data_IF_497725082920
#
_entry.id   IF_497725082920
#
_cell.length_a   1.000
_cell.length_b   1.000
_cell.length_c   1.000
_cell.angle_alpha   90.00
_cell.angle_beta   90.00
_cell.angle_gamma   90.00
#
_symmetry.space_group_name_H-M   'P 1'
#
loop_
_entity.id
_entity.type
_entity.pdbx_description
1 polymer ?
#
# COMPACT_ATOMS: atom_id res chain seq x y z
N UNK A 1 -20.51 -6.83 -7.26
CA UNK A 1 -19.14 -6.36 -7.28
C UNK A 1 -18.91 -5.45 -6.31
N UNK A 2 -17.30 -6.11 -5.55
CA UNK A 2 -17.32 -5.69 -4.17
C UNK A 2 -17.16 -4.32 -3.97
N UNK A 3 -17.47 -3.12 -3.13
CA UNK A 3 -17.48 -1.73 -3.06
C UNK A 3 -16.43 -1.53 -3.15
N UNK A 4 -16.49 -0.11 -4.09
CA UNK A 4 -15.19 0.75 -4.44
C UNK A 4 -14.61 1.32 -3.69
N UNK A 5 -13.18 1.27 -3.25
CA UNK A 5 -12.44 1.69 -2.38
C UNK A 5 -12.32 3.40 -3.02
N UNK A 6 -12.59 4.40 -1.55
CA UNK A 6 -12.53 5.94 -1.87
C UNK A 6 -11.91 6.51 -0.69
N UNK A 7 -10.68 6.61 -0.93
CA UNK A 7 -9.77 7.58 -0.31
C UNK A 7 -9.54 8.98 -0.27
N UNK A 8 -10.31 9.80 0.41
CA UNK A 8 -10.08 11.51 0.63
C UNK A 8 -8.77 11.62 1.05
N UNK A 9 -7.70 12.07 0.20
CA UNK A 9 -6.80 12.00 1.33
C UNK A 9 -6.73 13.86 1.54
N UNK A 10 -6.20 14.30 2.80
CA UNK A 10 -5.93 15.91 2.77
C UNK A 10 -4.49 16.48 2.29
N UNK A 11 -4.53 17.91 1.75
CA UNK A 11 -3.61 18.06 0.78
C UNK A 11 -2.17 17.58 1.54
N UNK A 12 -1.79 17.52 3.26
CA UNK A 12 -0.63 16.93 3.87
C UNK A 12 -0.43 15.86 3.39
N UNK A 13 -1.40 14.94 3.81
CA UNK A 13 -1.02 13.39 3.49
C UNK A 13 -1.15 12.78 1.95
N UNK A 14 -1.80 13.30 1.48
CA UNK A 14 -1.42 13.08 -0.39
C UNK A 14 -0.02 13.76 -0.22
N UNK A 15 0.59 14.95 0.04
CA UNK A 15 2.22 15.33 -0.06
C UNK A 15 3.12 14.37 0.27
N UNK A 16 2.70 13.93 1.81
CA UNK A 16 3.67 12.96 2.54
C UNK A 16 3.99 11.50 1.82
N UNK A 17 2.21 11.08 1.27
CA UNK A 17 2.26 9.86 0.43
C UNK A 17 3.53 9.99 -0.75
N UNK A 18 3.58 11.29 -1.55
CA UNK A 18 4.29 11.81 -2.78
C UNK A 18 5.28 11.67 -2.87
N UNK A 19 5.92 11.93 -1.45
CA UNK A 19 7.43 12.36 -0.48
C UNK A 19 8.04 11.08 -0.44
N UNK A 20 6.90 10.04 -0.19
CA UNK A 20 7.16 8.38 0.02
C UNK A 20 7.29 7.67 -1.22
N UNK A 21 6.61 8.08 -2.14
CA UNK A 21 7.16 7.36 -3.72
C UNK A 21 8.13 7.29 -3.72
N UNK A 22 8.59 8.81 -4.00
CA UNK A 22 9.56 9.62 -4.87
C UNK A 22 10.63 9.32 -4.11
N UNK A 23 10.77 9.50 -2.96
CA UNK A 23 12.35 9.76 -2.25
C UNK A 23 12.27 8.16 -0.98
N UNK A 24 11.59 7.59 -0.62
CA UNK A 24 12.02 6.77 0.32
C UNK A 24 12.70 5.56 0.53
N UNK A 25 13.90 5.46 0.67
CA UNK A 25 15.10 4.38 0.40
C UNK A 25 14.55 2.76 0.61
N UNK A 26 13.89 2.40 0.83
CA UNK A 26 13.18 1.61 0.69
C UNK A 26 12.23 0.58 -0.38
N UNK A 27 12.46 0.59 -1.57
CA UNK A 27 11.25 0.11 -2.39
C UNK A 27 9.93 0.00 -2.03
N UNK A 28 10.02 -1.35 -1.43
CA UNK A 28 8.62 -1.52 -1.20
C UNK A 28 7.32 -0.68 -1.04
N UNK A 29 8.32 0.74 0.34
CA UNK A 29 7.22 1.73 0.78
C UNK A 29 6.95 2.39 -0.67
N UNK A 30 7.67 2.45 -1.04
CA UNK A 30 7.67 3.48 -3.26
C UNK A 30 6.28 2.89 -3.34
N UNK A 31 6.37 2.01 -3.61
CA UNK A 31 5.37 0.86 -4.46
C UNK A 31 4.04 0.79 -3.89
N UNK A 32 3.88 0.59 -2.08
CA UNK A 32 3.09 1.02 -1.58
C UNK A 32 2.29 2.00 -1.04
N UNK A 33 3.01 3.33 -1.32
CA UNK A 33 2.66 4.48 -1.68
C UNK A 33 2.16 5.11 -2.70
N UNK A 34 2.52 4.19 -3.92
CA UNK A 34 2.09 4.60 -5.26
C UNK A 34 0.39 4.20 -5.55
N UNK A 35 0.56 3.09 -4.38
CA UNK A 35 -1.00 2.06 -4.89
C UNK A 35 -2.16 3.00 -3.78
N UNK A 36 -1.63 3.48 -2.87
CA UNK A 36 -2.58 4.39 -2.24
C UNK A 36 -2.94 5.29 -2.84
N UNK A 37 -1.91 5.85 -3.18
CA UNK A 37 -2.31 7.63 -4.14
C UNK A 37 -3.03 7.15 -5.73
N UNK A 38 -2.89 5.71 -6.20
CA UNK A 38 -4.08 5.33 -7.56
C UNK A 38 -5.17 5.43 -6.96
N UNK A 39 -5.33 4.38 -5.81
CA UNK A 39 -6.73 4.41 -5.66
C UNK A 39 -7.46 5.36 -5.02
N UNK A 40 -6.52 6.49 -4.05
CA UNK A 40 -7.05 7.87 -4.07
C UNK A 40 -7.44 8.67 -5.43
N UNK A 41 -6.79 8.33 -6.63
CA UNK A 41 -6.89 8.95 -7.72
C UNK A 41 -8.45 8.59 -8.18
N UNK A 42 -8.85 7.41 -7.92
CA UNK A 42 -10.31 6.74 -8.48
C UNK A 42 -10.39 5.42 -8.95
N UNK A 43 -8.39 5.05 -9.04
CA UNK A 43 -8.31 3.63 -9.71
C UNK A 43 -8.96 2.45 -8.86
N UNK A 44 -9.11 1.58 -9.13
CA UNK A 44 -9.77 -0.08 -8.29
C UNK A 44 -8.83 -0.59 -7.81
N UNK A 45 -8.33 -1.43 -6.11
CA UNK A 45 -7.20 -1.88 -6.66
C UNK A 45 -7.00 -2.96 -7.44
N UNK A 46 -7.79 -3.35 -7.67
CA UNK A 46 -7.82 -4.34 -9.01
C UNK A 46 -7.17 -4.19 -10.15
N UNK A 47 -7.23 -2.80 -10.83
CA UNK A 47 -6.77 -2.10 -11.73
C UNK A 47 -5.18 -1.90 -11.47
N UNK A 48 -5.13 -1.18 -10.21
CA UNK A 48 -3.90 -0.87 -9.75
C UNK A 48 -2.44 -2.07 -9.07
N UNK A 49 -2.97 -3.19 -8.93
CA UNK A 49 -2.60 -4.56 -8.78
C UNK A 49 -2.69 -5.54 -9.91
N UNK A 50 -3.04 -4.76 -11.06
CA UNK A 50 -3.08 -5.51 -12.78
C UNK A 50 -1.61 -4.65 -13.16
N UNK A 51 -1.82 -3.49 -13.47
CA UNK A 51 -1.25 -2.52 -14.52
C UNK A 51 -0.89 -1.08 -13.93
N UNK A 52 -1.08 -1.04 -12.22
CA UNK A 52 -0.75 0.08 -12.00
C UNK A 52 0.40 0.29 -11.04
N UNK A 53 0.89 -0.94 -10.92
CA UNK A 53 2.17 -1.07 -10.50
C UNK A 53 3.59 -1.69 -11.25
N UNK A 54 4.83 -1.61 -10.92
CA UNK A 54 6.34 -2.14 -11.26
C UNK A 54 5.78 -3.76 -12.07
N UNK A 55 4.91 -4.57 -11.00
CA UNK A 55 4.80 -6.02 -10.98
C UNK A 55 3.80 -5.85 -10.62
N UNK A 56 3.17 -7.08 -11.24
CA UNK A 56 1.53 -7.38 -10.95
C UNK A 56 1.35 -8.03 -10.01
N UNK A 57 0.41 -7.64 -9.11
CA UNK A 57 0.04 -8.34 -7.13
C UNK A 57 -1.39 -8.82 -7.36
N UNK A 58 -1.85 -9.19 -6.17
CA UNK A 58 -2.83 -9.81 -6.35
C UNK A 58 -3.37 -8.75 -5.01
N UNK A 59 -4.99 -8.52 -6.37
CA UNK A 59 -5.75 -7.27 -5.59
C UNK A 59 -5.76 -7.45 -4.08
N UNK A 60 -5.85 -8.40 -3.49
CA UNK A 60 -6.14 -8.70 -1.62
C UNK A 60 -5.08 -7.91 -1.23
N UNK A 61 -3.95 -7.99 -2.10
CA UNK A 61 -2.59 -7.12 -1.32
C UNK A 61 -2.74 -5.86 -1.25
N UNK A 62 -2.82 -5.42 -2.67
CA UNK A 62 -3.19 -3.75 -2.53
C UNK A 62 -4.73 -3.05 -2.09
N UNK A 63 -5.53 -4.12 -1.68
CA UNK A 63 -6.16 -3.61 -0.43
C UNK A 63 -6.29 -3.65 0.94
N UNK A 64 -5.08 -4.63 1.21
CA UNK A 64 -4.49 -4.94 2.51
C UNK A 64 -3.44 -3.64 3.00
N UNK A 65 -2.79 -3.24 2.04
CA UNK A 65 -1.63 -1.58 1.76
C UNK A 65 -2.91 -0.89 2.29
N UNK A 66 -4.17 -0.63 1.45
CA UNK A 66 -4.79 0.49 1.65
C UNK A 66 -5.41 0.63 2.93
N UNK A 67 -6.06 -1.07 3.58
CA UNK A 67 -6.65 -0.79 4.83
C UNK A 67 -5.54 -0.43 5.87
N UNK A 68 -4.46 -0.94 5.87
CA UNK A 68 -3.51 -0.46 6.86
C UNK A 68 -3.03 1.13 6.78
N UNK A 69 -3.00 1.89 5.00
CA UNK A 69 -2.95 3.35 5.44
C UNK A 69 -4.30 4.10 6.35
N UNK A 70 -5.19 3.69 6.16
CA UNK A 70 -6.41 4.03 6.33
C UNK A 70 -5.86 3.97 8.24
N UNK A 71 -5.84 2.85 8.68
CA UNK A 71 -5.56 2.63 10.35
C UNK A 71 -4.35 3.60 10.73
N UNK A 72 -3.77 3.17 10.06
CA UNK A 72 -2.28 3.97 10.53
C UNK A 72 -1.30 4.77 9.82
N UNK A 73 -1.72 5.18 8.85
CA UNK A 73 -1.12 6.15 7.88
C UNK A 73 0.21 5.54 7.21
N UNK A 74 1.28 6.57 6.77
CA UNK A 74 2.91 5.69 6.21
C UNK A 74 2.97 4.64 6.80
N UNK A 75 2.88 4.92 8.18
CA UNK A 75 3.80 3.93 9.25
C UNK A 75 2.66 2.33 8.59
N UNK A 76 1.84 2.26 8.62
CA UNK A 76 1.29 0.83 7.77
C UNK A 76 1.53 0.21 6.72
N UNK A 77 2.17 1.23 6.12
CA UNK A 77 2.63 0.67 4.61
C UNK A 77 4.39 -0.22 5.23
N UNK A 78 4.35 0.25 6.37
CA UNK A 78 5.84 -0.43 6.82
C UNK A 78 5.37 -2.41 6.61
N UNK A 79 6.85 -3.41 6.33
CA UNK A 79 6.55 -4.37 6.67
C UNK A 79 6.69 -5.11 8.36
N UNK A 80 6.06 -5.17 8.73
CA UNK A 80 5.73 -5.50 10.32
C UNK A 80 6.91 -6.49 10.69
N UNK A 81 7.38 -6.75 11.71
CA UNK A 81 8.10 -7.72 11.89
C UNK A 81 7.42 -9.02 12.37
N UNK A 82 7.79 -10.16 12.41
CA UNK A 82 7.23 -11.70 12.34
C UNK A 82 6.53 -11.93 11.25
N UNK A 83 6.78 -11.15 10.18
CA UNK A 83 6.18 -11.74 8.80
C UNK A 83 6.83 -13.02 9.01
N UNK A 84 6.55 -13.64 8.15
CA UNK A 84 6.83 -15.68 7.56
C UNK A 84 6.01 -16.79 8.83
N UNK A 85 6.60 -17.68 8.13
CA UNK A 85 6.38 -19.07 9.26
C UNK A 85 7.46 -19.02 10.73
N UNK A 86 6.69 -18.85 11.78
CA UNK A 86 7.79 -19.03 12.38
C UNK A 86 8.60 -20.62 12.32
N UNK A 87 9.50 -20.40 12.79
CA UNK A 87 10.86 -21.20 12.76
C UNK A 87 9.68 -22.81 13.28
N UNK A 88 9.87 -23.84 12.90
CA UNK A 88 9.49 -25.23 13.39
C UNK A 88 10.08 -25.40 14.93
N UNK A 89 11.24 -25.53 14.82
CA UNK A 89 12.55 -25.40 16.31
C UNK A 89 13.15 -24.35 16.02
N UNK A 90 12.96 -23.66 17.89
CA UNK A 90 13.71 -22.89 18.08
C UNK A 90 15.00 -23.65 19.46
N UNK A 91 15.61 -23.82 19.39
CA UNK A 91 16.97 -24.65 20.22
C UNK A 91 16.96 -24.12 20.85
#
# INVERSE_FOLDING_TARGET
MPPKLQLDLEDDERHELLWVRDHHDKPYMRERASAVLQIADGDSAAEVARDGLLRPRRPNTVRGWYHRYLDEGVDGLEIREGRGRKPAFSP
#
